data_IF_206150355399
#
_entry.id   IF_206150355399
#
_cell.length_a   1.000
_cell.length_b   1.000
_cell.length_c   1.000
_cell.angle_alpha   90.00
_cell.angle_beta   90.00
_cell.angle_gamma   90.00
#
_symmetry.space_group_name_H-M   'P 1'
#
loop_
_entity.id
_entity.type
_entity.pdbx_description
1 polymer ?
#
# COMPACT_ATOMS: atom_id res chain seq x y z
N UNK A 1 7.95 -15.10 -14.77
CA UNK A 1 8.39 -14.66 -15.79
C UNK A 1 9.48 -15.93 -17.02
N UNK A 2 10.35 -16.16 -15.94
CA UNK A 2 11.47 -16.96 -16.19
C UNK A 2 11.16 -18.34 -17.26
N UNK A 3 9.40 -19.09 -16.31
CA UNK A 3 8.54 -20.00 -16.89
C UNK A 3 8.00 -20.15 -18.38
N UNK A 4 7.82 -18.82 -18.37
CA UNK A 4 7.20 -18.79 -19.81
C UNK A 4 7.97 -18.16 -21.24
N UNK A 5 8.96 -17.70 -20.65
CA UNK A 5 10.08 -17.30 -21.64
C UNK A 5 10.78 -18.69 -22.01
N UNK A 6 11.10 -19.39 -21.11
CA UNK A 6 11.66 -20.88 -21.71
C UNK A 6 11.02 -21.82 -21.99
N UNK A 7 9.60 -21.67 -22.08
CA UNK A 7 8.62 -21.94 -23.00
C UNK A 7 8.89 -21.56 -24.47
N UNK A 8 8.47 -20.00 -24.38
CA UNK A 8 8.81 -19.11 -25.86
C UNK A 8 9.76 -19.38 -26.79
N UNK A 9 10.85 -19.69 -25.59
CA UNK A 9 12.62 -20.23 -26.40
C UNK A 9 12.77 -21.69 -27.09
N UNK A 10 12.10 -22.64 -25.89
CA UNK A 10 12.49 -24.21 -26.84
C UNK A 10 11.14 -24.42 -27.75
N UNK A 11 10.05 -23.63 -27.93
CA UNK A 11 9.03 -23.96 -29.12
C UNK A 11 9.38 -23.00 -30.02
N UNK A 12 10.60 -22.31 -30.18
CA UNK A 12 11.27 -21.47 -31.31
C UNK A 12 11.92 -22.99 -32.36
N UNK A 13 12.22 -23.70 -32.00
CA UNK A 13 13.63 -24.88 -32.11
C UNK A 13 12.74 -25.64 -32.85
N UNK A 14 11.22 -25.84 -32.73
CA UNK A 14 9.96 -26.90 -33.51
C UNK A 14 9.82 -26.41 -34.86
N UNK A 15 10.52 -27.36 -35.78
CA UNK A 15 10.03 -27.03 -37.24
C UNK A 15 9.02 -28.46 -37.69
N UNK A 16 9.64 -29.64 -36.77
CA UNK A 16 8.98 -30.83 -37.85
C UNK A 16 9.00 -31.58 -36.21
N UNK A 17 7.64 -32.71 -36.58
CA UNK A 17 6.72 -33.38 -35.19
C UNK A 17 7.75 -34.72 -34.47
N UNK A 18 8.80 -34.81 -35.55
CA UNK A 18 9.76 -35.80 -34.85
C UNK A 18 11.07 -34.78 -34.21
N UNK A 19 10.99 -33.31 -34.04
CA UNK A 19 11.50 -32.63 -32.74
C UNK A 19 11.13 -32.76 -31.67
N UNK A 20 9.95 -32.87 -31.45
CA UNK A 20 9.06 -33.16 -30.15
C UNK A 20 9.68 -33.71 -29.32
N UNK A 21 10.36 -35.30 -29.71
CA UNK A 21 11.06 -35.76 -28.53
C UNK A 21 12.20 -34.72 -27.96
N UNK A 22 13.05 -34.09 -28.52
CA UNK A 22 13.91 -33.59 -28.39
C UNK A 22 13.88 -32.16 -27.60
N UNK A 23 12.79 -31.71 -27.61
CA UNK A 23 12.04 -30.82 -27.18
C UNK A 23 12.05 -30.84 -25.81
N UNK A 24 11.00 -32.02 -25.92
CA UNK A 24 10.70 -32.76 -24.02
C UNK A 24 11.67 -32.92 -23.25
N UNK A 25 13.29 -33.64 -23.71
CA UNK A 25 13.96 -33.47 -23.42
C UNK A 25 14.95 -32.37 -22.74
N UNK A 26 14.95 -31.40 -23.68
CA UNK A 26 15.30 -29.68 -23.29
C UNK A 26 14.54 -29.42 -21.85
N UNK A 27 13.28 -29.57 -21.77
CA UNK A 27 12.38 -29.22 -21.14
C UNK A 27 12.37 -29.58 -19.33
N UNK A 28 13.15 -31.21 -19.69
CA UNK A 28 13.38 -31.63 -18.59
C UNK A 28 15.45 -31.32 -18.14
N UNK A 29 15.51 -30.04 -19.06
CA UNK A 29 17.03 -30.05 -18.61
C UNK A 29 16.73 -28.56 -17.39
N UNK A 30 15.38 -28.22 -17.78
CA UNK A 30 15.39 -26.75 -16.38
C UNK A 30 15.18 -27.05 -15.19
N UNK A 31 15.33 -26.27 -14.40
CA UNK A 31 15.43 -26.22 -12.88
C UNK A 31 13.78 -26.68 -12.21
N UNK A 32 12.88 -25.30 -12.97
CA UNK A 32 11.60 -25.21 -12.86
C UNK A 32 10.48 -26.11 -13.26
N UNK A 33 11.16 -27.02 -14.27
CA UNK A 33 10.28 -28.12 -15.02
C UNK A 33 10.75 -29.34 -14.32
N UNK A 34 9.55 -29.58 -13.32
CA UNK A 34 9.44 -31.49 -12.57
C UNK A 34 9.45 -32.76 -13.60
N UNK A 35 8.64 -32.61 -14.68
CA UNK A 35 8.33 -33.38 -15.45
C UNK A 35 8.00 -32.86 -16.64
N UNK A 36 8.43 -33.68 -17.85
CA UNK A 36 7.72 -32.83 -19.50
C UNK A 36 7.55 -34.05 -20.28
N UNK A 37 6.60 -34.86 -20.37
CA UNK A 37 5.52 -35.96 -21.22
C UNK A 37 5.46 -35.51 -22.53
N UNK A 38 5.06 -35.95 -23.58
CA UNK A 38 4.28 -36.30 -24.77
C UNK A 38 2.99 -36.36 -24.20
N UNK A 39 1.47 -35.80 -24.60
CA UNK A 39 0.64 -36.43 -24.09
C UNK A 39 -0.05 -37.00 -25.49
N UNK A 40 0.44 -36.45 -26.90
CA UNK A 40 -0.14 -37.16 -27.88
C UNK A 40 -0.08 -36.65 -29.26
N UNK A 41 -0.07 -36.88 -30.26
CA UNK A 41 0.51 -36.50 -31.61
C UNK A 41 -0.54 -36.99 -32.46
N UNK A 42 -1.04 -36.14 -33.13
CA UNK A 42 -1.87 -35.91 -34.06
C UNK A 42 -0.91 -35.51 -35.89
N UNK A 43 -1.07 -36.53 -36.44
CA UNK A 43 -0.15 -36.73 -37.08
C UNK A 43 -0.46 -36.22 -38.82
N UNK A 44 -2.29 -36.32 -38.50
CA UNK A 44 -3.12 -35.81 -39.85
C UNK A 44 -3.18 -34.44 -39.66
N UNK A 45 -3.28 -33.32 -38.46
CA UNK A 45 -3.15 -32.17 -38.50
C UNK A 45 -1.79 -31.57 -37.84
N UNK A 46 -0.76 -32.03 -37.91
CA UNK A 46 0.39 -31.78 -37.40
C UNK A 46 0.55 -31.37 -36.13
N UNK A 47 -0.22 -31.75 -35.34
CA UNK A 47 -0.44 -31.24 -33.80
C UNK A 47 0.32 -31.95 -32.89
N UNK A 48 1.32 -31.55 -31.99
CA UNK A 48 2.01 -32.34 -30.72
C UNK A 48 1.45 -32.23 -29.54
N UNK A 49 0.82 -32.43 -28.68
CA UNK A 49 0.40 -32.51 -27.23
C UNK A 49 1.77 -32.48 -26.42
N UNK A 50 2.01 -31.72 -25.37
CA UNK A 50 2.99 -31.97 -24.35
C UNK A 50 2.67 -31.06 -23.48
N UNK A 51 2.89 -32.41 -22.03
CA UNK A 51 2.49 -31.39 -20.63
C UNK A 51 3.53 -31.27 -20.07
N UNK A 52 3.40 -30.08 -19.52
CA UNK A 52 4.59 -29.82 -18.86
C UNK A 52 4.44 -29.14 -16.84
N UNK A 53 4.86 -30.55 -16.11
CA UNK A 53 4.54 -30.45 -14.65
C UNK A 53 5.81 -28.98 -14.07
N UNK A 54 5.37 -28.23 -13.15
CA UNK A 54 6.10 -27.60 -12.68
C UNK A 54 6.25 -28.13 -10.71
N UNK A 55 7.15 -27.62 -10.39
CA UNK A 55 7.78 -28.13 -9.34
C UNK A 55 6.33 -28.07 -7.94
N UNK A 56 6.31 -28.71 -7.23
CA UNK A 56 5.00 -28.03 -5.76
C UNK A 56 5.58 -26.83 -5.31
N UNK A 57 7.10 -27.00 -5.31
CA UNK A 57 8.09 -25.91 -4.54
C UNK A 57 8.28 -24.75 -5.30
N UNK A 58 7.50 -24.65 -6.43
CA UNK A 58 8.04 -23.33 -7.22
C UNK A 58 6.13 -22.31 -6.75
N UNK A 59 5.06 -22.98 -6.46
CA UNK A 59 3.60 -22.84 -5.86
C UNK A 59 4.03 -22.33 -4.17
N UNK A 60 4.25 -22.71 -3.61
CA UNK A 60 5.09 -22.04 -2.69
C UNK A 60 6.14 -20.40 -2.62
N UNK A 61 6.74 -20.32 -3.52
CA UNK A 61 7.76 -19.51 -3.77
C UNK A 61 7.08 -18.36 -4.42
N UNK A 62 6.00 -18.71 -5.14
CA UNK A 62 5.31 -17.37 -5.79
C UNK A 62 4.41 -17.37 -4.92
N UNK A 63 3.78 -18.08 -3.83
CA UNK A 63 2.67 -17.66 -3.38
C UNK A 63 3.59 -16.39 -1.60
N UNK A 64 4.46 -17.33 -1.08
CA UNK A 64 5.91 -16.33 -0.63
C UNK A 64 5.94 -14.87 -0.93
N UNK A 65 6.18 -14.54 -2.55
CA UNK A 65 6.67 -13.50 -3.33
C UNK A 65 4.96 -12.84 -3.16
N UNK A 66 3.99 -13.06 -3.11
CA UNK A 66 2.75 -12.67 -3.79
C UNK A 66 2.44 -12.13 -2.38
N UNK A 67 2.18 -12.73 -1.25
CA UNK A 67 1.81 -12.64 0.36
C UNK A 67 2.73 -11.65 1.09
N UNK A 68 4.27 -11.99 0.28
CA UNK A 68 5.32 -11.20 1.15
C UNK A 68 5.34 -12.24 2.37
N UNK A 69 5.09 -13.29 3.22
CA UNK A 69 4.66 -13.67 3.83
C UNK A 69 5.01 -15.68 4.16
N UNK A 70 6.09 -15.74 4.43
CA UNK A 70 6.32 -17.77 4.88
C UNK A 70 5.00 -18.52 4.96
N UNK A 71 4.53 -19.04 3.82
CA UNK A 71 3.18 -20.14 4.57
C UNK A 71 3.87 -21.50 4.89
N UNK A 72 3.96 -21.88 6.05
CA UNK A 72 4.95 -22.91 6.88
C UNK A 72 3.67 -24.39 6.99
N UNK A 73 2.11 -23.77 6.64
CA UNK A 73 1.36 -25.16 6.61
C UNK A 73 0.12 -24.60 6.45
N UNK A 74 -0.95 -25.21 6.45
CA UNK A 74 -2.35 -25.45 6.54
C UNK A 74 -2.90 -24.11 7.54
N UNK A 75 -2.44 -24.66 8.62
CA UNK A 75 -2.65 -23.78 10.04
C UNK A 75 -2.42 -22.08 9.79
N UNK A 76 -1.08 -22.07 9.29
CA UNK A 76 -0.79 -20.67 9.35
C UNK A 76 -0.97 -20.14 8.12
N UNK A 77 -2.04 -20.85 7.12
CA UNK A 77 -2.37 -19.83 6.33
C UNK A 77 -3.79 -19.66 6.57
N UNK A 78 -4.84 -20.48 7.29
CA UNK A 78 -5.78 -20.46 7.72
C UNK A 78 -5.91 -18.72 8.77
N UNK A 79 -5.03 -18.91 9.50
CA UNK A 79 -4.47 -17.73 10.46
C UNK A 79 -4.41 -16.54 9.76
N UNK A 80 -3.36 -16.75 8.95
CA UNK A 80 -2.89 -15.37 7.96
C UNK A 80 -4.33 -14.88 7.11
N UNK A 81 -5.22 -15.68 6.81
CA UNK A 81 -6.48 -15.67 6.05
C UNK A 81 -7.22 -14.43 6.77
N UNK A 82 -7.20 -15.13 8.43
CA UNK A 82 -8.05 -14.72 9.18
C UNK A 82 -7.68 -12.91 9.52
N UNK A 83 -6.32 -12.77 9.88
CA UNK A 83 -5.82 -11.67 10.01
C UNK A 83 -6.21 -10.54 9.04
N UNK A 84 -5.52 -11.14 7.74
CA UNK A 84 -6.22 -10.63 6.14
C UNK A 84 -7.49 -10.07 6.38
N UNK A 85 -8.54 -10.86 6.40
CA UNK A 85 -10.22 -10.77 6.29
C UNK A 85 -10.22 -9.63 7.58
N UNK A 86 -9.76 -9.55 8.78
CA UNK A 86 -10.02 -8.79 10.02
C UNK A 86 -9.43 -7.09 9.35
N UNK A 87 -8.11 -7.10 8.79
CA UNK A 87 -7.48 -6.18 7.85
C UNK A 87 -8.60 -5.15 7.04
N UNK A 88 -9.33 -6.25 6.40
CA UNK A 88 -9.34 -5.75 5.19
C UNK A 88 -10.85 -5.12 5.49
N UNK A 89 -11.72 -5.84 6.42
CA UNK A 89 -12.89 -4.53 6.70
C UNK A 89 -12.87 -3.24 7.31
N UNK A 90 -12.00 -3.13 8.25
CA UNK A 90 -11.08 -1.94 8.65
C UNK A 90 -10.29 -1.12 7.95
N UNK A 91 -9.62 -1.91 7.13
CA UNK A 91 -9.07 -0.85 5.62
C UNK A 91 -10.50 -0.49 4.79
N UNK A 92 -11.52 -1.22 4.61
CA UNK A 92 -12.47 -1.23 3.39
C UNK A 92 -13.38 0.33 3.84
N UNK A 93 -13.39 -0.01 5.34
CA UNK A 93 -14.22 1.46 6.35
C UNK A 93 -13.45 2.63 5.84
N UNK A 94 -11.91 2.71 5.44
CA UNK A 94 -11.68 3.95 5.31
C UNK A 94 -10.59 4.09 4.36
N UNK A 95 -10.49 3.40 3.12
CA UNK A 95 -10.29 3.30 1.84
C UNK A 95 -10.52 4.92 1.28
N UNK A 96 -12.07 4.91 1.19
CA UNK A 96 -12.34 5.90 0.20
C UNK A 96 -11.29 7.45 0.81
N UNK A 97 -11.63 7.96 2.13
CA UNK A 97 -11.22 8.63 3.12
C UNK A 97 -9.55 8.55 2.74
N UNK A 98 -9.25 7.79 2.81
CA UNK A 98 -7.36 7.26 2.69
C UNK A 98 -7.11 8.01 1.34
N UNK A 99 -7.92 7.79 0.00
CA UNK A 99 -7.57 8.15 -1.20
C UNK A 99 -8.31 9.59 -1.48
N UNK A 100 -8.85 10.29 -0.76
CA UNK A 100 -9.18 11.70 -0.74
C UNK A 100 -8.83 12.51 -0.46
N UNK A 101 -7.85 11.79 1.27
CA UNK A 101 -7.07 12.65 1.23
C UNK A 101 -5.46 13.16 0.73
N UNK A 102 -5.26 11.74 0.37
CA UNK A 102 -3.98 11.66 -0.29
C UNK A 102 -4.17 12.96 -1.73
N UNK A 103 -5.47 13.01 -2.60
CA UNK A 103 -5.42 13.68 -3.30
C UNK A 103 -6.04 15.47 -3.07
N UNK A 104 -6.35 15.87 -1.95
CA UNK A 104 -6.73 16.73 -1.58
C UNK A 104 -6.47 17.66 -0.44
N UNK A 105 -6.07 16.75 0.60
CA UNK A 105 -5.47 16.79 2.01
C UNK A 105 -6.73 16.93 2.86
N UNK A 106 -7.68 16.68 2.67
CA UNK A 106 -8.83 15.65 3.17
C UNK A 106 -9.77 14.88 2.89
N UNK A 107 -9.53 13.99 4.15
CA UNK A 107 -10.79 12.54 3.66
C UNK A 107 -11.52 12.32 4.47
N UNK A 108 -12.88 12.02 4.44
CA UNK A 108 -14.11 11.88 5.26
C UNK A 108 -14.20 9.91 4.92
N UNK A 109 -14.89 9.83 6.34
CA UNK A 109 -14.75 7.97 5.74
C UNK A 109 -16.40 7.96 6.84
N UNK A 110 -17.10 7.75 5.92
CA UNK A 110 -18.74 7.46 6.40
C UNK A 110 -18.90 6.57 7.35
N UNK A 111 -19.72 6.47 8.54
CA UNK A 111 -19.66 5.44 9.53
C UNK A 111 -20.56 4.29 8.56
N UNK A 112 -20.17 3.22 8.88
CA UNK A 112 -20.86 2.16 8.38
C UNK A 112 -22.11 1.80 9.34
N UNK A 113 -23.48 1.40 8.59
CA UNK A 113 -24.33 0.87 9.33
C UNK A 113 -24.99 0.00 10.54
N UNK A 114 -23.66 -0.54 10.49
CA UNK A 114 -23.42 -1.50 11.87
C UNK A 114 -22.44 -0.20 12.95
N UNK A 115 -22.14 0.83 12.72
CA UNK A 115 -21.76 1.64 13.80
C UNK A 115 -22.36 2.73 14.25
N UNK A 116 -24.16 2.96 13.22
CA UNK A 116 -25.22 3.93 14.04
C UNK A 116 -25.71 2.97 15.43
N UNK A 117 -26.27 3.96 15.99
CA UNK A 117 -26.99 3.54 17.10
C UNK A 117 -27.82 4.73 16.74
N UNK A 118 -29.05 4.40 17.09
CA UNK A 118 -30.58 4.50 16.87
C UNK A 118 -31.22 4.98 18.47
N UNK A 119 -31.40 6.26 18.88
CA UNK A 119 -32.37 6.47 19.80
C UNK A 119 -33.71 6.11 19.97
N UNK A 120 -34.16 5.63 20.84
CA UNK A 120 -35.40 5.53 21.13
C UNK A 120 -36.55 6.43 20.22
N UNK A 121 -37.79 5.97 19.71
CA UNK A 121 -38.42 7.40 18.79
C UNK A 121 -39.33 8.03 19.80
N UNK A 122 -38.86 9.37 19.95
CA UNK A 122 -39.85 10.57 20.58
C UNK A 122 -41.69 10.76 19.57
N UNK A 123 -42.86 10.45 20.93
CA UNK A 123 -43.73 11.87 19.73
C UNK A 123 -43.61 13.26 20.13
N UNK A 124 -43.24 13.63 19.16
CA UNK A 124 -43.31 14.95 19.11
C UNK A 124 -44.77 15.60 18.82
N UNK A 125 -45.24 16.66 18.90
CA UNK A 125 -46.44 17.57 19.09
C UNK A 125 -45.94 18.61 18.81
N UNK A 126 -46.09 19.51 17.90
CA UNK A 126 -45.83 20.91 17.03
C UNK A 126 -47.18 21.39 16.60
N UNK A 127 -47.95 22.30 17.39
CA UNK A 127 -49.17 22.88 17.09
C UNK A 127 -50.49 21.52 17.53
N UNK A 128 -51.50 21.38 16.47
CA UNK A 128 -52.15 20.60 15.97
C UNK A 128 -52.13 19.20 15.56
N UNK A 129 -50.64 18.85 14.73
CA UNK A 129 -49.76 18.10 14.20
C UNK A 129 -49.14 17.02 15.33
N UNK A 130 -49.10 15.72 14.80
CA UNK A 130 -47.80 15.22 15.71
C UNK A 130 -47.24 14.37 15.11
N UNK A 131 -45.56 14.09 15.30
CA UNK A 131 -44.85 13.90 14.42
C UNK A 131 -43.58 12.71 15.60
N UNK A 132 -43.00 11.92 14.68
CA UNK A 132 -41.71 11.15 15.45
C UNK A 132 -40.48 12.05 15.17
N UNK A 133 -39.80 11.85 16.53
CA UNK A 133 -38.45 12.04 16.37
C UNK A 133 -37.28 10.96 16.02
N UNK A 134 -36.70 10.87 15.32
CA UNK A 134 -35.67 10.36 15.17
C UNK A 134 -34.33 10.65 15.76
N UNK A 135 -33.27 10.18 16.38
CA UNK A 135 -32.20 10.57 16.47
C UNK A 135 -31.18 8.87 16.60
N UNK A 136 -30.20 9.56 15.40
CA UNK A 136 -29.58 8.76 15.34
C UNK A 136 -27.85 9.60 15.29
N UNK A 137 -26.74 8.23 15.97
CA UNK A 137 -25.53 8.91 16.10
C UNK A 137 -24.70 8.06 15.53
N UNK A 138 -23.92 8.21 14.84
CA UNK A 138 -23.06 7.95 14.05
C UNK A 138 -21.55 8.27 14.29
N UNK A 139 -20.66 7.55 14.53
CA UNK A 139 -18.83 7.97 14.48
C UNK A 139 -18.48 8.21 13.16
N UNK A 140 -18.25 9.62 12.63
CA UNK A 140 -17.25 9.95 11.10
C UNK A 140 -15.84 10.07 11.62
N UNK A 141 -15.01 9.39 10.65
CA UNK A 141 -13.74 9.47 10.59
C UNK A 141 -13.36 10.72 9.58
N UNK A 142 -12.39 11.49 10.56
CA UNK A 142 -11.68 12.11 9.12
C UNK A 142 -10.18 12.46 9.49
N UNK A 143 -9.71 12.41 7.77
CA UNK A 143 -7.97 12.63 7.59
C UNK A 143 -7.98 13.54 7.65
N UNK A 144 -6.64 14.01 7.85
CA UNK A 144 -6.08 15.17 7.56
C UNK A 144 -4.51 15.30 7.03
N UNK A 145 -4.44 15.89 5.70
CA UNK A 145 -2.51 15.69 5.44
C UNK A 145 -2.22 16.57 5.58
N UNK A 146 -0.91 17.23 6.55
CA UNK A 146 -0.14 18.13 7.01
C UNK A 146 1.37 17.92 6.34
N UNK A 147 1.55 18.89 5.54
CA UNK A 147 3.24 18.33 5.37
C UNK A 147 4.31 19.13 6.29
N UNK A 148 5.31 18.46 6.66
CA UNK A 148 6.21 18.44 7.67
C UNK A 148 7.14 19.04 7.11
N UNK A 149 7.91 20.00 6.76
CA UNK A 149 9.03 20.87 6.53
C UNK A 149 10.12 20.62 7.45
N UNK A 150 11.04 19.86 7.28
CA UNK A 150 12.46 19.76 8.14
C UNK A 150 13.52 19.82 7.37
N UNK A 151 14.24 21.24 7.61
CA UNK A 151 15.52 21.82 7.07
C UNK A 151 17.16 20.75 7.58
N UNK A 152 17.46 20.48 7.44
CA UNK A 152 19.40 20.58 7.90
C UNK A 152 20.04 21.26 7.46
N UNK A 153 20.89 21.88 8.20
CA UNK A 153 21.82 22.99 8.20
C UNK A 153 22.91 22.61 9.44
N UNK A 154 23.55 21.90 8.55
CA UNK A 154 24.86 21.48 9.50
C UNK A 154 25.91 22.63 9.25
N UNK A 155 26.41 23.06 10.41
CA UNK A 155 27.38 23.88 10.41
C UNK A 155 28.74 23.15 9.78
N UNK A 156 29.25 23.76 9.05
CA UNK A 156 30.72 23.43 8.07
C UNK A 156 31.62 24.57 8.17
N UNK A 157 32.68 23.95 9.21
CA UNK A 157 33.38 25.46 9.87
C UNK A 157 33.80 26.42 8.65
N UNK A 158 34.99 26.18 7.60
CA UNK A 158 35.32 27.13 6.37
C UNK A 158 34.40 27.60 5.61
N UNK A 159 34.01 28.41 4.99
CA UNK A 159 33.55 28.65 3.30
C UNK A 159 33.86 28.07 2.19
N UNK A 160 35.08 27.23 2.25
CA UNK A 160 35.92 26.08 1.45
C UNK A 160 35.04 25.04 1.72
N UNK A 161 34.90 24.49 2.51
CA UNK A 161 34.04 23.33 2.98
C UNK A 161 32.61 23.23 2.64
N UNK A 162 32.23 24.43 2.70
CA UNK A 162 30.62 25.21 2.44
C UNK A 162 30.67 24.48 1.08
N UNK A 163 31.65 25.24 0.35
CA UNK A 163 31.56 25.04 -1.62
C UNK A 163 31.75 23.60 -1.53
N UNK A 164 32.50 22.67 -0.81
CA UNK A 164 32.82 21.66 -1.03
C UNK A 164 31.73 20.47 -1.10
N UNK A 165 30.90 20.90 0.20
CA UNK A 165 29.76 19.76 0.18
C UNK A 165 29.15 20.17 -0.70
N UNK A 166 28.29 21.43 -0.95
CA UNK A 166 27.47 22.25 -2.03
C UNK A 166 27.66 21.05 -3.37
N UNK A 167 29.01 21.23 -4.01
CA UNK A 167 29.39 20.73 -4.80
C UNK A 167 29.22 19.30 -5.07
N UNK A 168 29.46 18.58 -3.97
CA UNK A 168 29.68 17.00 -3.59
C UNK A 168 27.87 16.50 -3.95
N UNK A 169 27.04 17.41 -3.24
CA UNK A 169 25.18 17.05 -3.24
C UNK A 169 25.29 17.43 -4.69
N UNK A 170 25.32 18.49 -5.18
CA UNK A 170 25.14 18.77 -6.65
C UNK A 170 25.56 17.91 -7.65
N UNK A 171 26.67 17.05 -7.82
CA UNK A 171 26.86 16.34 -8.41
C UNK A 171 25.87 15.26 -8.69
N UNK A 172 25.23 14.39 -7.30
CA UNK A 172 24.76 13.52 -7.25
C UNK A 172 23.25 14.00 -8.04
N UNK A 173 22.62 15.11 -7.51
CA UNK A 173 21.82 15.44 -7.50
C UNK A 173 21.22 15.37 -9.16
N UNK A 174 22.31 15.84 -10.18
CA UNK A 174 22.02 15.75 -11.49
C UNK A 174 22.18 14.79 -12.19
N UNK A 175 22.02 13.80 -11.82
CA UNK A 175 21.98 12.23 -12.12
C UNK A 175 21.23 11.99 -11.65
N UNK A 176 20.44 11.94 -10.71
CA UNK A 176 19.48 11.03 -9.72
C UNK A 176 18.83 12.34 -8.89
N UNK A 177 17.94 13.03 -8.44
CA UNK A 177 17.66 14.63 -7.57
C UNK A 177 17.09 13.08 -6.15
N UNK A 178 16.70 11.55 -6.59
CA UNK A 178 16.52 10.97 -5.15
C UNK A 178 17.85 10.62 -4.88
N UNK A 179 18.40 10.40 -5.13
CA UNK A 179 19.88 9.39 -5.16
C UNK A 179 20.58 10.36 -3.84
N UNK A 180 20.18 11.90 -3.84
CA UNK A 180 20.99 12.15 -2.91
C UNK A 180 20.32 11.80 -1.02
N UNK A 181 18.76 11.13 -0.98
CA UNK A 181 18.34 10.85 0.28
C UNK A 181 19.78 9.55 0.16
N UNK A 182 20.07 8.89 -0.31
CA UNK A 182 21.11 8.12 -0.59
C UNK A 182 22.34 8.00 0.05
N UNK A 183 22.83 9.60 -0.54
CA UNK A 183 24.13 10.21 0.15
C UNK A 183 24.85 9.91 1.58
N UNK A 184 25.25 9.15 1.72
CA UNK A 184 26.07 9.55 3.06
C UNK A 184 26.81 10.63 3.56
N UNK A 185 26.40 11.41 4.26
CA UNK A 185 26.70 12.93 4.91
C UNK A 185 27.56 12.16 6.48
N UNK A 186 28.43 12.62 6.52
CA UNK A 186 29.08 12.42 7.78
C UNK A 186 29.30 11.17 8.55
N UNK A 187 28.93 10.10 8.15
CA UNK A 187 29.06 8.45 8.62
C UNK A 187 27.08 8.30 8.74
N UNK A 188 26.32 9.12 7.97
CA UNK A 188 24.94 8.71 8.50
C UNK A 188 24.57 9.03 7.06
N UNK A 189 23.28 8.43 6.59
CA UNK A 189 22.53 9.01 5.33
C UNK A 189 21.72 9.96 6.18
N UNK A 190 21.66 11.05 4.68
CA UNK A 190 20.69 12.29 4.93
C UNK A 190 19.47 12.16 4.99
N UNK A 191 19.02 10.58 4.47
CA UNK A 191 17.53 10.38 4.76
C UNK A 191 17.10 10.15 6.48
N UNK A 192 18.20 9.75 6.62
CA UNK A 192 17.92 8.96 8.85
C UNK A 192 17.88 10.69 8.76
N UNK A 193 18.61 11.71 8.82
CA UNK A 193 18.70 13.04 9.43
C UNK A 193 17.26 13.59 9.03
N UNK A 194 17.26 13.60 8.11
CA UNK A 194 15.94 14.41 8.00
C UNK A 194 14.85 13.65 8.40
N UNK A 195 15.04 12.56 8.51
CA UNK A 195 13.02 11.39 9.22
C UNK A 195 13.53 12.07 10.36
N UNK A 196 14.35 11.71 11.22
CA UNK A 196 14.62 11.87 12.50
C UNK A 196 14.09 13.87 12.81
N UNK A 197 14.21 15.03 11.83
CA UNK A 197 13.48 16.11 12.30
C UNK A 197 12.21 16.09 12.05
N UNK A 198 11.92 15.43 11.16
CA UNK A 198 10.23 15.15 10.45
C UNK A 198 9.76 14.83 11.67
N UNK A 199 10.52 13.39 12.50
CA UNK A 199 9.86 12.54 13.68
C UNK A 199 9.63 13.46 14.82
N UNK A 200 10.75 14.16 15.26
CA UNK A 200 10.56 15.39 15.84
C UNK A 200 9.67 16.16 16.00
N UNK A 201 9.03 16.44 15.07
CA UNK A 201 8.23 17.72 14.93
C UNK A 201 6.95 17.10 14.85
N UNK A 202 6.55 15.65 14.78
CA UNK A 202 5.33 15.34 14.23
C UNK A 202 5.23 15.14 15.93
N UNK A 203 5.34 14.81 17.04
CA UNK A 203 5.06 14.93 18.29
C UNK A 203 5.01 15.91 18.77
N UNK A 204 5.04 17.21 18.16
CA UNK A 204 5.03 18.59 18.49
C UNK A 204 3.33 18.95 18.99
N UNK A 205 2.50 18.26 18.23
CA UNK A 205 0.96 18.87 18.14
C UNK A 205 0.82 18.16 19.86
N UNK A 206 0.49 19.79 20.76
CA UNK A 206 0.41 18.88 22.05
C UNK A 206 -1.72 18.98 21.86
N UNK A 207 -1.92 17.80 23.06
CA UNK A 207 -2.84 17.15 23.35
C UNK A 207 -3.91 18.23 23.08
N UNK A 208 -4.23 19.46 23.94
CA UNK A 208 -5.00 20.03 24.53
C UNK A 208 -5.38 20.77 22.96
N UNK A 209 -4.40 20.95 21.90
CA UNK A 209 -4.59 21.42 20.65
C UNK A 209 -5.16 20.44 19.68
N UNK A 210 -4.93 19.54 19.79
CA UNK A 210 -5.65 17.91 19.13
C UNK A 210 -7.38 18.26 19.82
N UNK A 211 -7.73 17.79 20.79
CA UNK A 211 -8.90 18.27 21.55
C UNK A 211 -9.66 19.30 21.07
N UNK A 212 -8.84 20.72 20.99
CA UNK A 212 -9.60 21.55 20.19
C UNK A 212 -10.56 21.55 19.00
N UNK A 213 -9.44 20.88 18.39
CA UNK A 213 -9.28 20.82 16.92
C UNK A 213 -10.54 20.04 16.87
N UNK A 214 -10.86 18.56 17.49
CA UNK A 214 -11.73 17.43 17.40
C UNK A 214 -13.19 18.74 17.48
N UNK A 215 -13.21 19.09 18.72
CA UNK A 215 -14.33 19.65 19.61
C UNK A 215 -14.68 20.66 18.41
N UNK A 216 -14.03 21.31 17.38
CA UNK A 216 -14.44 22.62 16.71
C UNK A 216 -14.86 22.01 15.23
N UNK A 217 -14.35 20.74 14.96
CA UNK A 217 -15.00 19.96 13.85
C UNK A 217 -16.47 19.45 14.39
N UNK A 218 -16.52 18.65 15.21
CA UNK A 218 -17.62 18.04 15.85
C UNK A 218 -18.90 18.95 16.12
N UNK A 219 -18.81 20.31 16.55
CA UNK A 219 -19.82 21.44 16.83
C UNK A 219 -20.05 21.48 15.05
N UNK A 220 -19.24 22.23 14.16
CA UNK A 220 -19.53 22.48 12.92
C UNK A 220 -20.46 21.67 12.18
N UNK A 221 -19.58 20.53 12.26
CA UNK A 221 -20.37 19.06 11.79
C UNK A 221 -22.05 18.96 12.23
N UNK A 222 -22.60 19.05 13.43
CA UNK A 222 -23.65 19.47 14.43
C UNK A 222 -24.13 20.58 13.88
N UNK A 223 -23.66 21.37 14.29
CA UNK A 223 -24.64 23.29 14.10
C UNK A 223 -24.71 23.63 12.96
N UNK A 224 -24.05 23.03 11.69
CA UNK A 224 -24.15 23.73 10.52
C UNK A 224 -23.76 25.00 9.95
N UNK A 225 -22.82 25.58 11.09
CA UNK A 225 -22.19 27.23 11.04
C UNK A 225 -21.02 26.75 10.19
N UNK A 226 -21.17 27.30 8.94
CA UNK A 226 -20.09 28.11 7.75
C UNK A 226 -19.01 29.25 8.47
N UNK A 227 -19.36 29.71 9.82
CA UNK A 227 -18.10 30.17 10.13
C UNK A 227 -17.01 30.20 10.37
N UNK A 228 -16.31 31.41 10.70
CA UNK A 228 -14.78 31.75 10.16
C UNK A 228 -14.22 31.23 11.86
N UNK A 229 -13.62 29.90 10.88
CA UNK A 229 -12.25 29.38 12.38
C UNK A 229 -11.71 29.80 12.74
N UNK A 230 -11.33 30.48 14.26
CA UNK A 230 -10.05 31.08 14.55
C UNK A 230 -9.52 30.22 15.92
N UNK A 231 -8.39 29.45 15.28
CA UNK A 231 -7.73 28.66 16.62
C UNK A 231 -6.53 29.65 16.91
N UNK A 232 -6.87 30.14 18.03
CA UNK A 232 -6.62 31.02 19.21
C UNK A 232 -5.38 29.63 19.84
N UNK A 233 -4.34 29.28 19.69
CA UNK A 233 -3.04 28.89 20.27
C UNK A 233 -2.34 29.53 21.18
#
# INVERSE_FOLDING_TARGET
QSYQEAVQETVKDIKRLRDVDRVVWQFSQYEFIDRASLAGIDMGQGVAEIDLYAPDELYDQILKEVVGVEIRGKDHLLKLMLDLSHAKVEYDQVADALRMVKQTGYGVAAPALADMSLDEPEIIRHGSRFGVKLKAVAPSIHMIKVDVESTFEPIIGTEKQSEELVRYLMQDFEDDPLSIWNSDIFGRSLSSIVREGIQAKLSLMPENARYKLKETLERIINEGSGGLIAIIL
#
